data_IF_590949386692
#
_entry.id   IF_590949386692
#
_cell.length_a   1.000
_cell.length_b   1.000
_cell.length_c   1.000
_cell.angle_alpha   90.00
_cell.angle_beta   90.00
_cell.angle_gamma   90.00
#
_symmetry.space_group_name_H-M   'P 1'
#
loop_
_entity.id
_entity.type
_entity.pdbx_description
1 polymer ?
#
# COMPACT_ATOMS: atom_id res chain seq x y z
N UNK A 1 -11.59 -3.65 29.05
CA UNK A 1 -11.24 -3.31 28.35
C UNK A 1 -11.35 -2.57 27.57
N UNK A 2 -11.51 -2.43 27.11
CA UNK A 2 -11.30 -1.77 26.01
C UNK A 2 -11.39 -1.49 24.79
N UNK A 3 -11.90 -1.19 25.50
CA UNK A 3 -11.52 -0.64 24.41
C UNK A 3 -12.43 -1.59 22.97
N UNK A 4 -12.83 -2.23 23.00
CA UNK A 4 -13.00 -2.95 22.06
C UNK A 4 -14.32 -2.54 21.25
N UNK A 5 -15.01 -1.95 21.54
CA UNK A 5 -16.28 -1.16 21.26
C UNK A 5 -15.85 0.04 20.28
N UNK A 6 -14.62 0.91 20.53
CA UNK A 6 -14.05 2.09 19.55
C UNK A 6 -13.66 1.04 18.13
N UNK A 7 -13.16 -0.36 18.49
CA UNK A 7 -13.28 -0.61 17.13
C UNK A 7 -13.55 -0.74 16.16
N UNK A 8 -15.19 -0.62 16.63
CA UNK A 8 -16.09 -0.65 15.32
C UNK A 8 -16.18 -0.10 14.39
N UNK A 9 -15.45 1.35 14.47
CA UNK A 9 -15.19 2.31 13.72
C UNK A 9 -14.04 1.64 12.75
N UNK A 10 -13.05 1.37 13.38
CA UNK A 10 -12.40 0.78 12.59
C UNK A 10 -12.32 -0.07 11.77
N UNK A 11 -13.46 -1.34 12.21
CA UNK A 11 -13.23 -2.08 11.41
C UNK A 11 -14.22 -1.72 10.18
N UNK A 12 -14.78 -0.56 9.93
CA UNK A 12 -15.36 0.05 9.18
C UNK A 12 -14.52 -0.03 7.81
N UNK A 13 -13.72 0.97 8.40
CA UNK A 13 -12.60 0.90 7.30
C UNK A 13 -11.11 0.29 7.07
N UNK A 14 -11.09 -0.49 6.01
CA UNK A 14 -10.00 -1.51 5.56
C UNK A 14 -9.33 -0.71 4.56
N UNK A 15 -8.58 0.70 5.13
CA UNK A 15 -7.73 1.15 5.05
C UNK A 15 -6.85 1.82 5.68
N UNK A 16 -5.50 2.45 5.23
CA UNK A 16 -4.35 2.56 6.13
C UNK A 16 -4.08 3.61 5.76
N UNK A 17 -4.89 5.07 6.22
CA UNK A 17 -4.48 6.35 5.94
C UNK A 17 -2.70 7.12 5.87
N UNK A 18 -2.58 7.28 5.15
CA UNK A 18 -1.30 8.26 4.60
C UNK A 18 -1.31 9.53 5.58
N UNK A 19 -1.44 9.28 6.73
CA UNK A 19 -1.66 10.69 7.17
C UNK A 19 0.16 11.27 7.69
N UNK A 20 1.25 10.37 7.52
CA UNK A 20 2.57 10.34 7.07
C UNK A 20 2.99 9.30 5.94
N UNK A 21 3.59 9.90 4.90
CA UNK A 21 3.99 9.02 3.77
C UNK A 21 4.44 8.28 3.46
N UNK A 22 4.45 7.07 2.95
CA UNK A 22 5.00 5.97 2.80
C UNK A 22 5.22 5.90 0.87
N UNK A 23 4.78 6.93 0.49
CA UNK A 23 4.65 7.25 -0.95
C UNK A 23 6.08 6.28 -1.51
N UNK A 24 7.16 7.49 -0.87
CA UNK A 24 9.00 7.10 -1.23
C UNK A 24 9.55 5.87 -1.41
N UNK A 25 9.01 5.00 -0.28
CA UNK A 25 9.06 3.96 -0.30
C UNK A 25 8.57 2.97 -0.99
N UNK A 26 7.43 3.18 -1.43
CA UNK A 26 6.03 1.93 -2.57
C UNK A 26 7.04 2.42 -3.91
N UNK A 27 7.37 3.90 -3.97
CA UNK A 27 8.43 4.01 -5.50
C UNK A 27 9.40 3.37 -5.37
N UNK A 28 10.13 3.48 -4.36
CA UNK A 28 11.82 2.94 -4.59
C UNK A 28 11.45 1.30 -4.62
N UNK A 29 10.20 0.84 -3.71
CA UNK A 29 10.41 -0.69 -3.59
C UNK A 29 10.18 -0.95 -5.62
N UNK A 30 9.05 -0.38 -6.09
CA UNK A 30 8.73 -0.47 -7.38
C UNK A 30 10.08 -0.82 -8.18
N UNK A 31 10.52 0.70 -7.77
CA UNK A 31 11.89 0.77 -8.97
C UNK A 31 13.08 -0.50 -8.62
N UNK A 32 13.26 -0.51 -7.64
CA UNK A 32 14.10 -2.09 -7.15
C UNK A 32 13.14 -2.97 -7.79
N UNK A 33 12.02 -3.54 -7.62
CA UNK A 33 11.60 -4.38 -8.64
C UNK A 33 11.70 -4.40 -9.92
N UNK A 34 12.05 -3.34 -10.40
CA UNK A 34 12.10 -3.46 -12.22
C UNK A 34 10.95 -3.06 -12.42
N UNK A 35 10.11 -2.77 -12.19
CA UNK A 35 8.38 -2.53 -12.67
C UNK A 35 7.98 -1.24 -12.74
N UNK A 36 7.26 -1.43 -13.83
CA UNK A 36 5.87 -0.21 -13.75
C UNK A 36 4.99 -0.22 -13.50
N UNK A 37 4.82 0.94 -13.15
CA UNK A 37 3.05 1.17 -12.59
C UNK A 37 2.40 0.50 -13.20
N UNK A 38 2.52 0.15 -14.34
CA UNK A 38 1.02 -0.75 -15.28
C UNK A 38 1.76 -2.02 -15.19
N UNK A 39 2.65 -2.24 -14.60
CA UNK A 39 2.85 -3.41 -14.74
C UNK A 39 2.55 -4.13 -13.03
N UNK A 40 2.73 -3.02 -12.34
CA UNK A 40 2.61 -3.33 -10.84
C UNK A 40 0.94 -3.10 -10.64
N UNK A 41 -0.09 -2.41 -11.58
CA UNK A 41 -1.48 -2.80 -11.62
C UNK A 41 -1.94 -3.87 -12.22
N UNK A 42 -1.10 -4.35 -13.12
CA UNK A 42 -1.39 -6.00 -13.87
C UNK A 42 -1.41 -6.91 -12.72
N UNK A 43 -0.44 -7.09 -11.92
CA UNK A 43 -0.46 -7.82 -10.82
C UNK A 43 -1.09 -7.81 -9.95
N UNK A 44 -1.42 -6.67 -9.39
CA UNK A 44 -2.47 -6.87 -8.59
C UNK A 44 -4.12 -6.83 -9.08
N UNK A 45 -4.44 -6.64 -10.16
CA UNK A 45 -5.75 -7.24 -11.19
C UNK A 45 -5.62 -8.85 -11.22
N UNK A 46 -4.02 -9.39 -11.25
CA UNK A 46 -4.61 -10.85 -11.13
C UNK A 46 -4.88 -11.52 -9.84
N UNK A 47 -4.35 -10.47 -8.74
CA UNK A 47 -5.15 -10.80 -7.30
C UNK A 47 -6.68 -10.62 -6.97
N UNK A 48 -7.11 -10.21 -8.29
CA UNK A 48 -8.33 -9.63 -7.68
C UNK A 48 -8.59 -8.50 -7.04
N UNK A 49 -7.44 -7.22 -7.13
CA UNK A 49 -6.98 -5.95 -6.52
C UNK A 49 -7.40 -5.36 -7.55
N UNK A 50 -8.58 -4.59 -7.24
CA UNK A 50 -8.60 -3.58 -8.38
C UNK A 50 -7.81 -2.01 -8.31
N UNK A 51 -6.97 -2.20 -8.71
CA UNK A 51 -6.10 -1.02 -8.72
C UNK A 51 -5.32 -0.64 -9.54
N UNK A 52 -5.84 0.26 -10.20
CA UNK A 52 -5.59 1.20 -11.54
C UNK A 52 -4.00 1.99 -11.34
N UNK A 53 -3.33 1.94 -12.70
CA UNK A 53 -1.92 2.67 -12.98
C UNK A 53 -2.45 4.19 -12.17
N UNK A 54 -3.28 4.80 -12.20
CA UNK A 54 -3.44 6.21 -11.59
C UNK A 54 -3.27 6.06 -9.82
N UNK A 55 -4.12 5.21 -9.28
CA UNK A 55 -4.38 4.83 -7.66
C UNK A 55 -2.59 4.62 -7.64
N UNK A 56 -1.60 3.50 -8.26
CA UNK A 56 -0.48 3.55 -7.75
C UNK A 56 0.03 4.73 -8.11
N UNK A 57 -0.09 5.57 -9.20
CA UNK A 57 0.60 6.79 -8.86
C UNK A 57 0.17 8.08 -7.77
N UNK A 58 -1.05 8.04 -7.48
CA UNK A 58 -1.67 8.30 -6.02
C UNK A 58 -0.86 8.05 -4.62
N UNK A 59 -0.80 6.61 -5.12
CA UNK A 59 -0.06 6.19 -3.53
C UNK A 59 1.13 6.24 -3.99
N UNK A 60 1.88 6.23 -4.58
CA UNK A 60 3.59 6.85 -4.40
C UNK A 60 3.32 8.06 -3.92
N UNK A 61 2.59 9.37 -4.39
CA UNK A 61 2.38 10.67 -4.08
C UNK A 61 2.49 10.85 -2.54
N UNK A 62 1.63 9.43 -2.00
CA UNK A 62 0.97 10.07 -0.80
C UNK A 62 -0.24 10.39 -0.41
N UNK A 63 -0.99 10.31 -1.66
CA UNK A 63 -2.15 10.81 -1.69
C UNK A 63 -3.54 10.10 -1.61
N UNK A 64 -3.34 8.80 -1.52
CA UNK A 64 -4.07 7.70 -1.33
C UNK A 64 -4.39 6.91 -0.47
N UNK A 65 -5.09 6.49 0.39
CA UNK A 65 -5.45 5.29 1.65
C UNK A 65 -5.22 4.35 0.81
N UNK A 66 -4.25 3.41 0.97
CA UNK A 66 -3.63 1.96 0.91
C UNK A 66 -4.66 0.79 1.94
N UNK A 67 -5.42 0.11 1.05
CA UNK A 67 -5.70 -1.04 1.68
C UNK A 67 -5.27 -2.00 2.08
N UNK A 68 -4.79 -2.86 3.10
CA UNK A 68 -4.18 -3.70 3.87
C UNK A 68 -4.09 -5.00 2.67
N UNK A 69 -4.96 -5.48 1.98
CA UNK A 69 -4.59 -6.54 0.80
C UNK A 69 -3.78 -5.88 -0.29
N UNK A 70 -3.92 -4.42 0.14
CA UNK A 70 -3.10 -4.06 -1.32
C UNK A 70 -1.66 -4.48 -1.19
N UNK A 71 -1.21 -3.52 0.66
CA UNK A 71 -0.04 -3.88 0.87
C UNK A 71 0.56 -4.89 0.99
N UNK A 72 -0.42 -6.25 1.43
CA UNK A 72 0.37 -7.56 1.42
C UNK A 72 0.99 -8.07 0.20
N UNK A 73 -0.52 -7.63 -0.81
CA UNK A 73 0.20 -7.89 -2.28
C UNK A 73 1.24 -7.02 -2.64
N UNK A 74 1.77 -5.89 -2.27
CA UNK A 74 2.43 -5.57 -3.03
C UNK A 74 4.12 -6.05 -2.10
N UNK A 75 3.60 -6.65 -0.95
CA UNK A 75 5.16 -7.10 -0.20
C UNK A 75 5.42 -8.27 -1.22
N UNK A 76 4.31 -8.80 -1.41
CA UNK A 76 5.15 -10.39 -2.27
C UNK A 76 5.47 -9.59 -3.87
N UNK A 77 4.38 -8.77 -4.32
CA UNK A 77 5.09 -8.60 -5.82
C UNK A 77 6.50 -7.76 -5.96
N UNK A 78 6.63 -6.84 -4.70
CA UNK A 78 7.85 -6.10 -4.57
C UNK A 78 9.30 -7.16 -4.14
N UNK A 79 8.88 -8.43 -3.36
CA UNK A 79 9.82 -9.06 -2.65
C UNK A 79 10.18 -8.65 -1.46
N UNK A 80 9.59 -7.17 -0.73
CA UNK A 80 10.13 -6.69 0.08
C UNK A 80 9.54 -7.37 1.32
N UNK A 81 10.54 -6.50 2.42
CA UNK A 81 9.94 -6.80 3.90
C UNK A 81 9.35 -5.36 4.28
N UNK A 82 8.46 -6.09 5.41
CA UNK A 82 7.09 -5.20 5.86
C UNK A 82 7.96 -4.05 6.55
N UNK A 83 9.14 -3.78 7.11
CA UNK A 83 10.10 -2.33 7.44
C UNK A 83 9.99 -1.76 6.70
N UNK A 84 10.48 -2.37 5.47
CA UNK A 84 10.66 -1.55 4.28
C UNK A 84 10.21 -1.19 3.98
N UNK A 85 8.64 -0.74 3.93
CA UNK A 85 7.70 -0.13 3.76
C UNK A 85 7.49 1.11 4.61
N UNK A 86 8.05 1.47 5.99
CA UNK A 86 7.49 2.03 6.82
C UNK A 86 9.44 2.74 7.08
N UNK A 87 10.64 2.50 6.00
CA UNK A 87 11.89 2.75 6.72
C UNK A 87 11.82 4.42 6.38
N UNK A 88 12.32 5.16 6.98
CA UNK A 88 12.70 6.46 7.34
C UNK A 88 11.39 7.83 7.53
N UNK A 89 10.54 6.77 7.73
CA UNK A 89 9.64 8.47 8.04
C UNK A 89 9.34 9.17 9.10
N UNK A 90 10.55 9.14 10.13
CA UNK A 90 10.65 9.86 11.45
C UNK A 90 10.75 11.56 11.07
#
# INVERSE_FOLDING_TARGET
MYSFQTWKGSIVSKKIKQDISIGNNLHNLRIRAGLSQEQVSAQLQLRRLNVSREIISQMELGKYSIRVSVLLALKEIYQAEFNEFFDNLA
#
